data_IF_136517427920
#
_entry.id   IF_136517427920
#
_cell.length_a   1.000
_cell.length_b   1.000
_cell.length_c   1.000
_cell.angle_alpha   90.00
_cell.angle_beta   90.00
_cell.angle_gamma   90.00
#
_symmetry.space_group_name_H-M   'P 1'
#
loop_
_entity.id
_entity.type
_entity.pdbx_description
1 polymer ?
#
# COMPACT_ATOMS: atom_id res chain seq x y z
N UNK A 1 23.25 3.50 -19.52
CA UNK A 1 24.23 4.11 -18.34
C UNK A 1 22.09 4.74 -17.68
N UNK A 2 21.82 4.10 -17.06
CA UNK A 2 20.96 4.84 -16.01
C UNK A 2 21.18 6.24 -15.38
N UNK A 3 20.25 7.25 -15.75
CA UNK A 3 20.48 8.57 -15.17
C UNK A 3 20.03 8.58 -13.57
N UNK A 4 20.97 8.83 -12.56
CA UNK A 4 20.88 8.65 -11.13
C UNK A 4 19.81 9.98 -11.01
N UNK A 5 18.60 9.40 -10.34
CA UNK A 5 17.21 10.44 -10.72
C UNK A 5 17.51 11.01 -9.31
N UNK A 6 17.65 12.47 -9.01
CA UNK A 6 18.12 12.94 -7.56
C UNK A 6 16.90 13.46 -7.02
N UNK A 7 16.44 12.42 -5.91
CA UNK A 7 15.74 13.25 -4.89
C UNK A 7 15.90 14.40 -4.38
N UNK A 8 15.24 15.09 -4.38
CA UNK A 8 15.56 16.96 -3.27
C UNK A 8 14.59 16.75 -2.38
N UNK A 9 14.65 17.00 -1.17
CA UNK A 9 13.43 18.01 -0.22
C UNK A 9 12.33 18.27 -0.60
N UNK A 10 11.21 18.03 -0.40
CA UNK A 10 9.93 18.88 -0.53
C UNK A 10 10.19 19.97 0.79
N UNK A 11 9.69 21.22 -0.14
CA UNK A 11 10.10 22.49 1.07
C UNK A 11 8.88 22.42 2.63
N UNK A 12 8.13 22.09 2.22
CA UNK A 12 7.13 21.66 3.42
C UNK A 12 7.10 20.34 4.06
N UNK A 13 8.52 19.66 3.53
CA UNK A 13 8.11 18.10 4.14
C UNK A 13 7.82 16.65 3.45
N UNK A 14 7.35 15.89 3.84
CA UNK A 14 7.03 14.62 3.13
C UNK A 14 5.74 14.07 4.03
N UNK A 15 4.21 13.72 3.85
CA UNK A 15 3.78 12.72 4.16
C UNK A 15 4.15 11.70 4.33
N UNK A 16 4.16 11.44 5.47
CA UNK A 16 4.19 10.09 5.73
C UNK A 16 2.80 9.01 6.41
N UNK A 17 2.55 8.05 5.75
CA UNK A 17 1.19 7.23 5.98
C UNK A 17 1.36 5.74 6.43
N UNK A 18 1.22 5.64 7.58
CA UNK A 18 1.50 4.11 8.03
C UNK A 18 0.41 3.60 7.22
N UNK A 19 0.30 2.14 6.52
CA UNK A 19 -0.75 1.48 6.27
C UNK A 19 -0.33 -0.09 6.46
N UNK A 20 -1.06 -0.76 7.05
CA UNK A 20 -0.90 -2.15 6.46
C UNK A 20 -1.71 -3.05 5.89
N UNK A 21 -2.94 -2.14 5.19
CA UNK A 21 -3.72 -2.65 4.41
C UNK A 21 -3.33 -2.19 3.19
N UNK A 22 -3.72 -3.11 1.56
CA UNK A 22 -3.41 -2.18 0.21
C UNK A 22 -4.62 -3.06 -0.51
N UNK A 23 -5.42 -2.03 -0.97
CA UNK A 23 -6.47 -2.54 -1.94
C UNK A 23 -6.28 -1.83 -3.44
N UNK A 24 -6.73 -2.55 -4.48
CA UNK A 24 -6.55 -2.09 -5.73
C UNK A 24 -7.63 -2.18 -6.76
N UNK A 25 -7.45 -0.96 -7.32
CA UNK A 25 -8.65 -0.75 -7.93
C UNK A 25 -8.21 -0.36 -9.14
N UNK A 26 -9.12 -0.85 -10.88
CA UNK A 26 -8.25 0.29 -11.88
C UNK A 26 -9.07 0.05 -13.20
N UNK A 27 -8.83 1.18 -13.57
CA UNK A 27 -9.99 1.36 -14.89
C UNK A 27 -9.23 1.15 -16.01
N UNK A 28 -9.55 1.43 -17.14
CA UNK A 28 -8.98 1.22 -18.51
C UNK A 28 -7.45 2.02 -18.74
N UNK A 29 -7.47 2.97 -17.94
CA UNK A 29 -6.56 3.91 -18.11
C UNK A 29 -5.05 3.89 -17.06
N UNK A 30 -5.94 3.35 -16.19
CA UNK A 30 -4.75 3.66 -14.24
C UNK A 30 -5.02 2.63 -13.81
N UNK A 31 -4.30 2.49 -12.70
CA UNK A 31 -4.61 1.59 -11.19
C UNK A 31 -4.58 2.96 -9.79
N UNK A 32 -5.96 2.48 -9.23
CA UNK A 32 -5.45 3.35 -7.74
C UNK A 32 -5.68 2.35 -7.01
N UNK A 33 -4.47 2.50 -6.48
CA UNK A 33 -3.60 2.07 -5.25
C UNK A 33 -4.72 3.03 -3.88
N UNK A 34 -4.91 2.29 -3.08
CA UNK A 34 -5.68 2.46 -1.79
C UNK A 34 -4.82 2.16 -0.72
N UNK A 35 -4.24 2.86 -0.02
CA UNK A 35 -3.38 2.56 1.61
C UNK A 35 -5.00 2.82 2.37
N UNK A 36 -4.65 1.59 3.55
CA UNK A 36 -5.53 1.81 4.65
C UNK A 36 -4.55 1.06 5.78
N UNK A 37 -5.31 1.30 7.08
CA UNK A 37 -4.77 0.74 8.24
C UNK A 37 -5.98 -0.39 8.77
N UNK A 38 -5.56 -1.51 9.31
CA UNK A 38 -6.52 -2.31 9.51
C UNK A 38 -6.46 -1.67 11.55
N UNK A 39 -8.13 -1.17 11.69
CA UNK A 39 -8.29 -0.63 13.09
C UNK A 39 -9.24 -1.78 13.52
N UNK A 40 -9.62 -1.82 15.27
CA UNK A 40 -10.51 -2.75 15.78
C UNK A 40 -11.75 -1.59 14.99
N UNK A 41 -13.20 -2.66 14.97
CA UNK A 41 -14.29 -1.69 14.96
C UNK A 41 -15.22 -0.87 16.16
N UNK A 42 -14.67 -1.23 17.29
CA UNK A 42 -14.98 -0.22 17.90
C UNK A 42 -14.29 1.00 18.14
N UNK A 43 -13.45 1.06 17.71
CA UNK A 43 -12.41 2.38 17.75
C UNK A 43 -12.55 3.10 16.93
N UNK A 44 -13.87 3.18 16.22
CA UNK A 44 -14.96 3.64 14.59
C UNK A 44 -15.88 4.88 15.39
N UNK A 45 -15.95 5.57 15.59
CA UNK A 45 -17.09 6.28 15.74
C UNK A 45 -17.74 6.38 15.10
N UNK A 46 -19.37 5.54 15.18
CA UNK A 46 -20.42 6.15 14.42
C UNK A 46 -20.22 4.99 12.87
N UNK A 47 -19.47 4.62 12.57
CA UNK A 47 -19.48 3.63 11.59
C UNK A 47 -19.46 2.47 10.72
N UNK A 48 -20.05 1.79 12.60
CA UNK A 48 -20.14 0.63 12.14
C UNK A 48 -21.52 0.19 12.02
N UNK A 49 -22.23 -0.37 11.09
CA UNK A 49 -23.40 -1.14 10.86
C UNK A 49 -23.52 -2.49 12.25
N UNK A 50 -24.76 -2.57 12.76
CA UNK A 50 -24.63 -3.60 13.40
C UNK A 50 -24.33 -4.92 13.17
N UNK A 51 -24.48 -4.72 11.80
CA UNK A 51 -24.29 -6.25 11.07
C UNK A 51 -22.60 -6.61 10.14
N UNK A 52 -22.06 -5.41 10.80
CA UNK A 52 -20.18 -6.03 10.65
C UNK A 52 -20.20 -6.93 11.32
N UNK A 53 -19.91 -7.92 10.85
CA UNK A 53 -19.47 -9.51 11.67
C UNK A 53 -17.68 -9.63 11.52
N UNK A 54 -17.09 -8.18 11.36
CA UNK A 54 -15.21 -8.13 10.85
C UNK A 54 -15.23 -7.97 12.65
N UNK A 55 -14.01 -8.79 12.67
CA UNK A 55 -13.19 -7.77 13.98
C UNK A 55 -12.20 -6.60 13.75
N UNK A 56 -12.46 -6.19 12.59
CA UNK A 56 -11.69 -5.71 12.07
C UNK A 56 -11.88 -4.26 10.51
N UNK A 57 -11.78 -3.26 10.87
CA UNK A 57 -12.59 -2.30 9.29
C UNK A 57 -10.44 -2.01 8.84
N UNK A 58 -10.63 -1.54 7.47
CA UNK A 58 -9.91 -1.14 6.93
C UNK A 58 -10.38 0.49 6.75
N UNK A 59 -9.47 1.29 7.55
CA UNK A 59 -9.82 2.84 7.55
C UNK A 59 -8.31 3.27 7.03
N UNK A 60 -9.17 4.06 5.32
CA UNK A 60 -7.92 4.91 4.36
C UNK A 60 -7.36 5.69 5.06
N UNK A 61 -5.50 5.98 4.93
CA UNK A 61 -4.93 6.72 5.02
C UNK A 61 -4.60 7.43 3.81
N UNK A 62 -4.53 6.84 2.52
CA UNK A 62 -3.91 7.44 1.19
C UNK A 62 -4.49 6.90 -0.01
N UNK A 63 -4.54 7.30 -0.89
CA UNK A 63 -5.09 6.74 -2.33
C UNK A 63 -4.15 7.37 -3.32
N UNK A 64 -3.36 6.65 -4.10
CA UNK A 64 -2.68 7.16 -5.34
C UNK A 64 -3.19 6.88 -6.71
N UNK A 65 -3.29 7.31 -7.75
CA UNK A 65 -3.61 6.87 -8.97
C UNK A 65 -2.83 7.60 -9.41
N UNK A 66 -2.47 5.96 -10.55
CA UNK A 66 -1.37 5.94 -11.48
C UNK A 66 -1.53 5.62 -12.91
N UNK A 67 -0.93 5.85 -13.97
CA UNK A 67 -1.16 5.37 -15.32
C UNK A 67 -1.33 3.40 -15.61
N UNK A 68 -1.00 2.79 -16.11
CA UNK A 68 -0.87 1.48 -16.54
C UNK A 68 1.13 1.43 -16.41
N UNK A 69 1.28 2.30 -16.98
CA UNK A 69 2.69 2.03 -17.39
C UNK A 69 3.89 2.77 -15.81
N UNK A 70 3.02 3.93 -15.30
CA UNK A 70 3.76 3.78 -14.30
C UNK A 70 3.66 2.78 -12.97
N UNK A 71 2.71 2.15 -12.77
CA UNK A 71 1.93 0.81 -12.21
C UNK A 71 3.13 -0.10 -12.46
N UNK A 72 3.81 -0.70 -13.73
CA UNK A 72 4.59 -1.50 -14.23
C UNK A 72 5.83 -1.49 -13.88
N UNK A 73 6.39 -0.17 -13.78
CA UNK A 73 7.46 0.16 -13.41
C UNK A 73 7.63 0.13 -11.97
N UNK A 74 6.81 0.51 -11.10
CA UNK A 74 6.34 0.10 -9.39
C UNK A 74 6.32 -1.09 -9.25
N UNK A 75 5.39 -2.07 -9.87
CA UNK A 75 5.68 -3.67 -9.49
C UNK A 75 7.24 -4.00 -9.61
N UNK A 76 7.80 -3.45 -10.93
CA UNK A 76 9.16 -4.02 -10.80
C UNK A 76 10.13 -3.61 -10.08
N UNK A 77 10.32 -2.07 -9.52
CA UNK A 77 10.72 -1.85 -8.09
C UNK A 77 10.37 -2.10 -6.97
N UNK A 78 9.52 -2.48 -6.51
CA UNK A 78 8.96 -3.73 -5.76
C UNK A 78 9.47 -4.97 -5.61
N UNK A 79 9.48 -5.51 -6.83
CA UNK A 79 9.81 -7.11 -7.05
C UNK A 79 11.57 -7.26 -6.31
N UNK A 80 12.13 -6.02 -7.15
CA UNK A 80 13.34 -5.77 -7.02
C UNK A 80 14.28 -5.63 -5.69
N UNK A 81 13.06 -4.72 -4.79
CA UNK A 81 13.35 -4.23 -3.26
C UNK A 81 12.59 -5.75 -2.28
N UNK A 82 11.90 -6.24 -2.89
CA UNK A 82 11.90 -7.43 -1.48
C UNK A 82 12.87 -8.53 -2.29
N UNK A 83 13.31 -8.64 -3.34
CA UNK A 83 14.46 -9.96 -3.94
C UNK A 83 15.93 -9.61 -3.11
N UNK A 84 16.18 -8.23 -3.10
CA UNK A 84 17.29 -7.74 -2.28
C UNK A 84 17.44 -7.86 -0.86
N UNK A 85 15.82 -7.42 -0.05
CA UNK A 85 15.31 -8.08 1.29
C UNK A 85 16.20 -9.39 1.63
N UNK A 86 15.06 -10.28 0.89
CA UNK A 86 15.19 -11.76 1.10
C UNK A 86 16.74 -12.63 0.69
N UNK A 87 17.38 -11.98 -0.20
CA UNK A 87 18.76 -12.44 -0.64
C UNK A 87 19.46 -11.95 0.84
N UNK A 88 19.52 -11.18 1.92
CA UNK A 88 19.97 -10.51 2.95
C UNK A 88 19.21 -11.54 4.18
N UNK A 89 18.01 -11.75 4.25
CA UNK A 89 17.05 -11.93 5.37
C UNK A 89 16.70 -13.08 5.49
N UNK A 90 16.34 -13.68 4.34
CA UNK A 90 15.86 -15.40 3.89
C UNK A 90 14.08 -14.44 3.26
N UNK A 91 14.04 -15.59 2.58
CA UNK A 91 12.34 -15.70 2.07
C UNK A 91 11.19 -15.61 3.18
N UNK A 92 10.45 -14.27 2.59
CA UNK A 92 9.53 -13.96 2.93
C UNK A 92 7.96 -14.75 2.99
N UNK A 93 8.06 -15.59 4.34
CA UNK A 93 6.98 -16.84 3.82
C UNK A 93 5.87 -15.78 3.86
N UNK A 94 4.88 -16.07 3.01
CA UNK A 94 3.15 -15.79 3.35
C UNK A 94 2.63 -16.67 3.98
N UNK A 95 2.58 -15.87 5.22
CA UNK A 95 1.38 -16.42 6.26
C UNK A 95 -0.07 -16.85 5.37
N UNK A 96 -0.25 -18.01 5.65
CA UNK A 96 -1.48 -18.38 5.12
C UNK A 96 -2.38 -17.79 6.31
N UNK A 97 -2.70 -16.34 5.90
CA UNK A 97 -3.59 -15.40 6.57
C UNK A 97 -4.93 -15.60 5.32
N UNK A 98 -6.15 -16.02 6.26
CA UNK A 98 -7.57 -16.11 5.36
C UNK A 98 -7.43 -14.70 5.48
N UNK A 99 -7.29 -14.38 3.94
CA UNK A 99 -8.30 -13.18 3.39
C UNK A 99 -9.91 -13.30 2.88
#
# INVERSE_FOLDING_TARGET
>A
MAEEIKFVPAPDGIIEVYSNYVFINWSMTDIRIRFAQLIPVDEVPGHVSPDVAADRIAQERAAVTVSWLQAKNLRDLLNLAVSRYEAKNGEIKLLDWPI
#
